data_IF_138816279142
#
_entry.id   IF_138816279142
#
_cell.length_a   1.000
_cell.length_b   1.000
_cell.length_c   1.000
_cell.angle_alpha   90.00
_cell.angle_beta   90.00
_cell.angle_gamma   90.00
#
_symmetry.space_group_name_H-M   'P 1'
#
loop_
_entity.id
_entity.type
_entity.pdbx_description
1 polymer ?
#
# COMPACT_ATOMS: atom_id res chain seq x y z
N UNK A 1 -2.60 15.50 6.27
CA UNK A 1 -2.82 13.53 5.50
C UNK A 1 -4.26 12.94 5.98
N UNK A 2 -4.86 12.42 4.42
CA UNK A 2 -5.85 11.85 4.08
C UNK A 2 -6.15 10.65 4.98
N UNK A 3 -7.23 10.34 5.41
CA UNK A 3 -7.71 9.15 6.19
C UNK A 3 -7.19 7.73 5.63
N UNK A 4 -7.47 7.97 4.37
CA UNK A 4 -7.26 6.82 3.55
C UNK A 4 -5.76 6.68 3.40
N UNK A 5 -5.21 7.50 3.26
CA UNK A 5 -3.25 7.10 3.35
C UNK A 5 -2.55 6.61 4.58
N UNK A 6 -3.14 7.65 5.21
CA UNK A 6 -2.75 6.85 6.87
C UNK A 6 -3.02 5.44 7.38
N UNK A 7 -4.63 5.00 6.82
CA UNK A 7 -4.32 3.39 6.93
C UNK A 7 -3.33 2.31 5.63
N UNK A 8 -3.31 3.18 4.84
CA UNK A 8 -2.17 2.42 3.66
C UNK A 8 -1.05 2.53 4.29
N UNK A 9 -0.24 3.41 4.88
CA UNK A 9 0.78 3.62 5.53
C UNK A 9 0.55 2.15 6.99
N UNK A 10 -0.23 2.19 7.12
CA UNK A 10 -0.30 1.06 8.42
C UNK A 10 -0.16 0.05 7.90
N UNK A 11 -1.17 -0.15 7.07
CA UNK A 11 -0.86 -1.24 6.17
C UNK A 11 0.29 -1.94 5.61
N UNK A 12 0.68 -1.26 5.03
CA UNK A 12 2.09 -1.26 4.71
C UNK A 12 3.46 -1.23 5.53
N UNK A 13 3.31 -0.92 6.65
CA UNK A 13 4.42 -1.41 7.97
C UNK A 13 4.34 -2.35 8.33
N UNK A 14 2.98 -3.10 8.18
CA UNK A 14 2.56 -4.51 8.64
C UNK A 14 3.21 -5.48 7.77
N UNK A 15 2.73 -5.26 6.30
CA UNK A 15 3.47 -6.17 4.94
C UNK A 15 5.51 -6.15 4.82
N UNK A 16 5.58 -5.07 4.78
CA UNK A 16 6.91 -4.45 4.68
C UNK A 16 7.32 -3.32 5.05
N UNK A 17 7.83 -4.29 6.31
CA UNK A 17 8.77 -2.45 7.09
C UNK A 17 9.87 -2.08 6.43
N UNK A 18 9.83 -0.61 6.30
CA UNK A 18 10.99 0.02 5.31
C UNK A 18 10.67 0.06 4.38
N UNK A 19 9.86 -0.95 3.28
CA UNK A 19 9.80 -0.76 1.73
C UNK A 19 8.90 -0.01 1.35
N UNK A 20 8.10 1.08 1.99
CA UNK A 20 6.79 2.18 1.70
C UNK A 20 7.74 3.29 1.88
N UNK A 21 8.75 3.58 2.70
CA UNK A 21 10.00 4.73 2.31
C UNK A 21 10.90 4.26 0.90
N UNK A 22 11.18 3.32 0.91
CA UNK A 22 11.88 3.07 -0.39
C UNK A 22 11.15 3.55 -1.87
N UNK A 23 9.76 3.15 -1.66
CA UNK A 23 8.99 3.68 -2.49
C UNK A 23 8.39 4.66 -2.67
N UNK A 24 7.85 5.71 -1.59
CA UNK A 24 8.33 7.09 -1.47
C UNK A 24 8.87 8.11 -1.92
N UNK A 25 10.30 7.67 -1.70
CA UNK A 25 11.77 8.32 -2.46
C UNK A 25 12.05 7.56 -3.36
N UNK A 26 11.46 6.54 -4.47
CA UNK A 26 12.13 6.12 -5.11
C UNK A 26 12.07 6.62 -6.71
N UNK A 27 12.74 6.46 -7.86
CA UNK A 27 12.36 6.93 -8.80
C UNK A 27 10.83 7.08 -9.53
N UNK A 28 9.78 6.21 -8.77
CA UNK A 28 8.19 6.06 -9.36
C UNK A 28 7.86 8.05 -8.94
N UNK A 29 8.10 8.36 -7.52
CA UNK A 29 7.65 9.25 -6.69
C UNK A 29 8.68 10.50 -7.18
N UNK A 30 9.94 10.63 -8.11
CA UNK A 30 10.65 11.77 -7.93
C UNK A 30 9.52 11.86 -9.65
N UNK A 31 9.26 10.73 -10.28
CA UNK A 31 8.45 11.08 -12.05
C UNK A 31 6.86 11.87 -11.45
N UNK A 32 6.30 10.86 -10.72
CA UNK A 32 4.94 10.55 -10.61
C UNK A 32 4.72 10.44 -8.90
N UNK A 33 4.73 11.94 -8.53
CA UNK A 33 4.53 11.95 -6.73
C UNK A 33 3.03 11.73 -6.53
N UNK A 34 2.07 12.32 -7.21
CA UNK A 34 0.88 11.44 -6.92
C UNK A 34 -0.11 10.32 -7.78
N UNK A 35 0.75 9.47 -8.72
CA UNK A 35 0.81 7.94 -8.78
C UNK A 35 1.40 7.24 -7.35
N UNK A 36 2.47 7.82 -6.98
CA UNK A 36 2.84 7.14 -5.79
C UNK A 36 2.62 7.07 -4.35
N UNK A 37 1.54 8.31 -4.12
CA UNK A 37 0.66 9.03 -3.10
C UNK A 37 -0.80 7.68 -3.50
N UNK A 38 -1.05 7.48 -4.90
CA UNK A 38 -2.58 7.04 -5.18
C UNK A 38 -2.08 5.27 -4.78
N UNK A 39 -0.64 4.93 -5.18
CA UNK A 39 -0.55 3.33 -4.62
C UNK A 39 -0.51 2.96 -3.32
N UNK A 40 -0.18 4.20 -2.27
CA UNK A 40 -0.70 3.99 -0.83
C UNK A 40 -2.26 4.29 -0.45
N UNK A 41 -2.65 5.07 -1.04
CA UNK A 41 -3.89 4.90 -0.61
C UNK A 41 -5.09 4.17 -1.48
N UNK A 42 -4.79 3.72 -2.57
CA UNK A 42 -6.19 2.61 -2.88
C UNK A 42 -5.73 1.36 -2.94
N UNK A 43 -4.38 1.38 -2.99
CA UNK A 43 -4.73 -1.09 -2.93
C UNK A 43 -4.24 -1.20 -0.94
N UNK A 44 -3.55 -0.34 -0.29
CA UNK A 44 -3.28 -0.55 0.81
C UNK A 44 -4.71 0.13 1.48
N UNK A 45 -4.99 2.03 1.00
CA UNK A 45 -5.53 2.49 2.29
C UNK A 45 -6.97 2.02 1.97
N UNK A 46 -7.13 1.62 0.83
CA UNK A 46 -8.82 1.39 0.46
C UNK A 46 -9.12 -0.40 0.34
N UNK A 47 -8.51 -0.81 -0.17
CA UNK A 47 -8.73 -2.84 -0.46
C UNK A 47 -7.95 -3.63 1.01
N UNK A 48 -7.20 -3.09 0.93
CA UNK A 48 -6.37 -4.11 2.13
C UNK A 48 -6.78 -3.61 3.56
N UNK A 49 -7.16 -2.29 3.87
CA UNK A 49 -7.55 -2.05 5.24
C UNK A 49 -9.68 -2.68 5.23
N UNK A 50 -9.68 -3.61 4.33
CA UNK A 50 -11.36 -4.51 4.21
C UNK A 50 -11.31 -5.29 5.04
N UNK A 51 -12.00 -5.62 6.04
CA UNK A 51 -12.22 -6.74 7.02
C UNK A 51 -13.00 -7.84 6.65
N UNK A 52 -12.90 -7.82 5.30
CA UNK A 52 -13.44 -9.22 4.73
C UNK A 52 -12.83 -10.33 4.82
N UNK A 53 -11.60 -10.04 4.50
CA UNK A 53 -9.96 -11.49 4.37
C UNK A 53 -9.24 -10.83 5.18
N UNK A 54 -8.54 -12.00 5.86
CA UNK A 54 -7.49 -11.89 6.33
C UNK A 54 -6.45 -11.20 5.89
N UNK A 55 -4.78 -10.54 6.20
CA UNK A 55 -4.12 -9.70 5.46
C UNK A 55 -3.33 -11.42 4.47
N UNK A 56 -2.79 -12.54 5.10
CA UNK A 56 -2.46 -13.35 4.95
C UNK A 56 -3.14 -13.75 3.39
N UNK A 57 -4.53 -14.32 3.58
CA UNK A 57 -5.16 -14.73 2.32
C UNK A 57 -4.93 -13.37 1.18
N UNK A 58 -5.05 -12.17 1.49
CA UNK A 58 -4.70 -11.51 0.80
C UNK A 58 -3.73 -11.17 -0.05
N UNK A 59 -2.40 -11.57 0.59
CA UNK A 59 -1.28 -11.58 -0.26
C UNK A 59 -1.44 -13.16 -1.01
N UNK A 60 -2.08 -14.27 -0.53
CA UNK A 60 -1.32 -15.03 -1.28
C UNK A 60 -2.58 -14.75 -2.88
N UNK A 61 -3.83 -14.26 -2.50
CA UNK A 61 -4.69 -13.62 -3.69
C UNK A 61 -3.25 -13.08 -5.01
N UNK A 62 -3.28 -12.11 -4.13
CA UNK A 62 -1.79 -11.04 -4.93
C UNK A 62 -0.95 -11.95 -5.52
N UNK A 63 -0.27 -12.45 -4.86
CA UNK A 63 0.54 -14.60 -5.52
C UNK A 63 0.05 -14.61 -6.72
N UNK A 64 -1.25 -15.10 -6.74
CA UNK A 64 -1.89 -16.19 -7.54
C UNK A 64 -2.55 -15.23 -9.00
N UNK A 65 -2.33 -13.86 -8.62
CA UNK A 65 -2.58 -12.56 -9.84
C UNK A 65 -1.50 -12.07 -10.46
N UNK A 66 -0.08 -12.71 -10.15
CA UNK A 66 1.10 -12.31 -11.08
C UNK A 66 1.66 -13.45 -11.66
#
# INVERSE_FOLDING_TARGET
MSDRYRRGVDIAGILAPGGLEQFLTGRVAEVAPDFARMAVEFPLGDLYSREVLDLRTREIVAIAAL
#
